data_IF_538103325644
#
_entry.id   IF_538103325644
#
_cell.length_a   1.000
_cell.length_b   1.000
_cell.length_c   1.000
_cell.angle_alpha   90.00
_cell.angle_beta   90.00
_cell.angle_gamma   90.00
#
_symmetry.space_group_name_H-M   'P 1'
#
loop_
_entity.id
_entity.type
_entity.pdbx_description
1 polymer ?
#
# COMPACT_ATOMS: atom_id res chain seq x y z
N UNK A 1 3.21 18.81 6.51
CA UNK A 1 2.79 17.67 5.72
C UNK A 1 1.73 16.57 6.16
N UNK A 2 0.37 16.67 5.12
CA UNK A 2 -0.64 16.13 5.65
C UNK A 2 -0.18 14.63 5.72
N UNK A 3 -0.91 13.71 6.87
CA UNK A 3 -0.80 11.80 6.38
C UNK A 3 -2.53 11.62 7.39
N UNK A 4 -2.98 11.19 6.06
CA UNK A 4 -4.35 10.48 6.71
C UNK A 4 -4.61 9.19 6.63
N UNK A 5 -4.66 8.12 7.69
CA UNK A 5 -4.81 6.96 7.82
C UNK A 5 -6.44 6.43 7.28
N UNK A 6 -7.04 5.82 7.06
CA UNK A 6 -8.38 5.80 6.72
C UNK A 6 -8.36 3.92 5.92
N UNK A 7 -9.66 3.90 5.89
CA UNK A 7 -10.37 2.21 4.72
C UNK A 7 -10.79 2.86 3.32
N UNK A 8 -10.22 1.77 2.40
CA UNK A 8 -11.57 2.11 1.36
C UNK A 8 -11.97 0.72 0.85
N UNK A 9 -12.86 0.81 0.54
CA UNK A 9 -13.54 -0.50 0.07
C UNK A 9 -13.27 -0.91 -1.03
N UNK A 10 -12.64 -1.94 -1.25
CA UNK A 10 -12.16 -2.20 -2.72
C UNK A 10 -12.78 -3.86 -3.12
N UNK A 11 -12.14 -4.15 -4.21
CA UNK A 11 -13.03 -5.60 -4.90
C UNK A 11 -14.06 -6.46 -4.00
N UNK A 12 -12.36 -6.94 -3.46
CA UNK A 12 -12.84 -8.15 -2.55
C UNK A 12 -12.86 -7.88 -0.68
N UNK A 13 -13.11 -7.26 -0.25
CA UNK A 13 -12.76 -6.28 1.11
C UNK A 13 -12.27 -4.64 1.46
N UNK A 14 -12.64 -4.74 2.43
CA UNK A 14 -11.76 -3.21 2.93
C UNK A 14 -10.38 -3.75 3.40
N UNK A 15 -9.85 -2.34 2.45
CA UNK A 15 -8.45 -2.50 2.76
C UNK A 15 -7.81 -1.06 3.71
N UNK A 16 -6.92 -0.86 4.61
CA UNK A 16 -6.20 0.18 5.33
C UNK A 16 -5.40 1.13 4.07
N UNK A 17 -5.41 2.39 4.30
CA UNK A 17 -4.74 3.47 3.35
C UNK A 17 -4.15 4.14 3.84
N UNK A 18 -3.20 4.97 3.57
CA UNK A 18 -2.43 6.07 4.00
C UNK A 18 -2.22 7.22 3.21
N UNK A 19 -2.68 8.16 2.99
CA UNK A 19 -2.70 9.60 2.29
C UNK A 19 -1.93 10.58 2.81
N UNK A 20 -0.66 10.92 1.66
CA UNK A 20 0.40 11.85 2.60
C UNK A 20 0.25 13.18 1.12
N UNK A 21 -0.12 14.45 1.59
CA UNK A 21 -0.01 15.54 1.01
C UNK A 21 0.59 16.70 1.54
N UNK A 22 1.17 17.44 0.61
CA UNK A 22 2.11 18.62 1.17
C UNK A 22 1.12 19.69 1.97
N UNK A 23 -0.02 20.00 1.94
CA UNK A 23 -0.79 20.31 3.02
C UNK A 23 -2.04 20.25 2.69
N UNK A 24 -3.03 21.19 2.90
CA UNK A 24 -4.21 21.46 2.49
C UNK A 24 -4.40 21.64 1.26
N UNK A 25 -5.91 21.35 0.23
CA UNK A 25 -6.13 22.11 -1.17
C UNK A 25 -5.80 20.56 -2.01
N UNK A 26 -5.46 21.27 -3.68
CA UNK A 26 -5.76 19.88 -4.72
C UNK A 26 -4.84 19.72 -5.24
N UNK A 27 -3.64 18.51 -5.26
CA UNK A 27 -2.78 18.24 -5.71
C UNK A 27 -3.09 17.08 -6.81
N UNK A 28 -1.58 17.09 -8.04
CA UNK A 28 -2.06 15.81 -8.47
C UNK A 28 -1.81 14.84 -7.96
N UNK A 29 -2.89 13.88 -7.57
CA UNK A 29 -3.07 12.38 -7.24
C UNK A 29 -1.89 10.94 -8.25
N UNK A 30 -1.40 10.54 -6.76
CA UNK A 30 -0.17 9.57 -7.35
C UNK A 30 -0.81 8.30 -6.67
N UNK A 31 -0.74 6.81 -6.79
CA UNK A 31 -0.92 5.94 -6.33
C UNK A 31 0.36 5.35 -6.39
N UNK A 32 0.79 4.92 -5.10
CA UNK A 32 2.26 4.36 -4.33
C UNK A 32 1.59 3.19 -4.59
N UNK A 33 2.33 1.81 -5.16
CA UNK A 33 2.07 0.37 -4.43
C UNK A 33 3.41 0.18 -4.00
N UNK A 34 2.94 -0.75 -3.09
CA UNK A 34 4.48 -1.20 -2.25
C UNK A 34 4.68 -2.67 -2.63
N UNK A 35 6.32 -2.31 -2.16
CA UNK A 35 7.06 -3.71 -2.81
C UNK A 35 6.30 -5.19 -1.75
N UNK A 36 6.80 -6.38 -1.95
CA UNK A 36 6.03 -7.14 -0.98
C UNK A 36 5.86 -7.50 0.88
N UNK A 37 6.73 -6.60 0.72
CA UNK A 37 6.60 -5.72 2.89
C UNK A 37 5.38 -5.03 2.74
N UNK A 38 4.90 -4.55 1.91
CA UNK A 38 3.39 -3.60 1.83
C UNK A 38 4.11 -2.17 2.86
N UNK A 39 2.65 -1.67 3.98
CA UNK A 39 2.95 -0.46 4.15
C UNK A 39 4.07 -0.90 5.31
N UNK A 40 4.99 -0.11 5.33
CA UNK A 40 6.25 -0.10 6.09
C UNK A 40 7.13 1.43 6.66
N UNK A 41 7.67 1.38 7.55
CA UNK A 41 8.53 2.76 6.62
C UNK A 41 9.17 3.05 6.13
N UNK A 42 10.11 2.38 5.19
CA UNK A 42 10.96 2.33 4.23
C UNK A 42 10.14 2.87 3.12
N UNK A 43 8.92 2.14 2.93
CA UNK A 43 8.18 2.69 1.85
C UNK A 43 7.26 3.82 2.30
N UNK A 44 6.84 4.51 3.43
CA UNK A 44 6.20 5.39 4.13
C UNK A 44 6.94 7.06 4.00
N UNK A 45 8.54 6.81 3.47
CA UNK A 45 9.53 7.74 3.59
C UNK A 45 9.48 7.87 2.21
N UNK A 46 9.70 6.84 1.40
CA UNK A 46 9.50 7.02 -0.03
C UNK A 46 8.14 7.40 -0.46
N UNK A 47 7.10 7.70 -0.04
CA UNK A 47 5.70 8.12 0.05
C UNK A 47 5.94 9.60 0.01
N UNK A 48 6.48 9.89 1.27
CA UNK A 48 6.56 11.15 2.20
C UNK A 48 7.40 12.03 1.30
N UNK A 49 8.50 11.75 0.67
CA UNK A 49 9.23 12.26 -0.30
C UNK A 49 8.72 12.86 -1.36
N UNK A 50 7.70 11.62 -2.22
CA UNK A 50 7.03 12.38 -3.01
C UNK A 50 6.00 13.36 -3.25
N UNK A 51 5.14 13.15 -2.11
CA UNK A 51 4.55 14.14 -2.03
C UNK A 51 4.91 15.82 -1.02
N UNK A 52 5.90 15.74 -0.58
CA UNK A 52 7.11 16.76 -0.69
C UNK A 52 7.25 17.82 -2.14
N UNK A 53 7.47 16.58 -2.81
CA UNK A 53 7.52 17.44 -4.29
C UNK A 53 6.00 17.72 -4.87
N UNK A 54 4.62 18.16 -4.59
CA UNK A 54 3.52 18.26 -4.95
C UNK A 54 2.70 17.69 -5.13
N UNK A 55 2.63 16.75 -4.31
CA UNK A 55 1.30 15.36 -5.27
C UNK A 55 0.50 15.22 -3.97
N UNK A 56 -0.49 14.45 -4.11
CA UNK A 56 -1.44 13.71 -3.20
C UNK A 56 -1.22 11.87 -3.75
N UNK A 57 -0.42 11.72 -2.64
CA UNK A 57 0.25 9.97 -2.88
C UNK A 57 -0.74 9.31 -1.58
N UNK A 58 -1.47 8.24 -2.47
CA UNK A 58 -2.10 7.04 -1.88
C UNK A 58 -1.42 5.75 -1.68
N UNK A 59 -1.23 5.64 -0.61
CA UNK A 59 -0.85 4.21 -0.69
C UNK A 59 -1.42 2.80 0.13
N UNK A 60 -2.44 2.24 -0.85
CA UNK A 60 -3.12 1.29 -0.07
C UNK A 60 -2.38 -0.01 0.85
N UNK A 61 -3.28 -0.72 1.24
CA UNK A 61 -2.08 -2.17 1.45
C UNK A 61 -2.88 -3.06 0.78
N UNK A 62 -2.05 -3.15 -0.50
CA UNK A 62 -2.66 -4.04 -1.72
C UNK A 62 -2.38 -5.37 -1.54
N UNK A 63 -1.78 -5.82 -0.25
CA UNK A 63 -2.41 -6.96 0.21
C UNK A 63 -2.90 -7.51 1.08
N UNK A 64 -4.46 -6.58 0.95
CA UNK A 64 -5.45 -7.00 2.19
C UNK A 64 -6.07 -7.80 2.01
N UNK A 65 -5.72 -8.86 1.41
CA UNK A 65 -6.46 -10.03 0.99
C UNK A 65 -5.97 -11.37 1.95
N UNK A 66 -4.54 -10.89 2.12
CA UNK A 66 -3.52 -11.58 2.77
C UNK A 66 -3.99 -11.42 4.55
N UNK A 67 -3.42 -9.84 4.62
CA UNK A 67 -3.73 -9.41 6.16
C UNK A 67 -3.49 -7.86 6.56
N UNK A 68 -2.93 -7.56 7.54
CA UNK A 68 -2.49 -6.45 7.34
C UNK A 68 -0.87 -6.30 7.77
N UNK A 69 -0.11 -5.32 7.24
CA UNK A 69 1.17 -5.16 7.78
C UNK A 69 1.15 -4.71 9.16
N UNK A 70 2.50 -5.32 9.50
CA UNK A 70 3.84 -5.64 8.81
C UNK A 70 3.57 -7.13 8.29
N UNK A 71 4.11 -7.63 7.54
CA UNK A 71 4.27 -8.92 7.06
C UNK A 71 5.24 -9.41 7.13
N UNK A 72 6.27 -8.71 7.35
CA UNK A 72 8.30 -9.35 7.24
C UNK A 72 8.22 -8.76 8.51
N UNK A 73 8.96 -9.22 9.12
CA UNK A 73 9.64 -8.61 10.85
C UNK A 73 11.22 -9.00 10.79
N UNK A 74 12.25 -8.56 11.15
CA UNK A 74 13.05 -8.73 11.31
C UNK A 74 13.76 -10.24 11.65
N UNK A 75 13.14 -11.33 11.94
CA UNK A 75 13.46 -12.49 11.61
C UNK A 75 13.24 -12.95 10.13
N UNK A 76 12.60 -12.36 9.42
CA UNK A 76 12.46 -12.62 7.93
C UNK A 76 13.95 -12.57 7.32
N UNK A 77 13.99 -13.65 6.58
CA UNK A 77 15.71 -13.98 5.94
C UNK A 77 15.22 -14.91 4.28
N UNK A 78 15.37 -14.27 3.50
CA UNK A 78 15.09 -14.91 1.95
C UNK A 78 16.24 -16.18 1.82
N UNK A 79 14.97 -17.34 1.37
CA UNK A 79 15.53 -18.58 1.49
C UNK A 79 15.45 -19.76 2.97
N UNK A 80 14.68 -19.03 3.52
CA UNK A 80 14.44 -19.63 4.93
C UNK A 80 13.07 -20.27 4.90
N UNK A 81 12.36 -21.51 5.21
CA UNK A 81 11.03 -21.99 5.13
C UNK A 81 9.82 -21.50 5.25
N UNK A 82 10.70 -20.54 6.53
CA UNK A 82 9.47 -20.13 7.25
C UNK A 82 8.63 -18.64 6.70
N UNK A 83 10.33 -18.04 6.06
CA UNK A 83 10.40 -16.44 5.71
C UNK A 83 9.50 -16.87 4.11
N UNK A 84 9.83 -18.06 3.22
CA UNK A 84 8.95 -18.54 2.12
C UNK A 84 7.66 -18.29 2.37
N UNK A 85 7.21 -18.88 3.57
CA UNK A 85 5.55 -19.19 3.67
C UNK A 85 5.07 -17.33 3.25
N UNK A 86 5.68 -16.67 3.99
CA UNK A 86 5.12 -15.48 4.21
C UNK A 86 5.05 -14.74 2.49
N UNK A 87 6.26 -15.25 2.16
CA UNK A 87 6.44 -14.47 0.49
C UNK A 87 5.43 -15.23 -0.26
N UNK A 88 5.51 -16.52 0.10
CA UNK A 88 4.36 -17.53 -1.46
C UNK A 88 2.95 -16.90 -0.76
N UNK A 89 2.72 -17.26 0.72
CA UNK A 89 1.12 -16.45 1.16
C UNK A 89 1.20 -14.80 0.15
N UNK A 90 2.09 -13.97 0.38
CA UNK A 90 1.78 -12.55 0.06
C UNK A 90 1.67 -12.70 -1.72
N UNK A 91 2.70 -13.37 -2.40
CA UNK A 91 2.69 -13.31 -3.84
C UNK A 91 1.16 -14.29 -4.22
N UNK A 92 0.76 -15.16 -3.65
CA UNK A 92 -0.80 -15.84 -3.75
C UNK A 92 -1.94 -15.02 -3.60
N UNK A 93 -1.97 -13.70 -2.98
CA UNK A 93 -2.70 -12.91 -2.08
C UNK A 93 -2.76 -11.80 -3.30
N UNK A 94 -2.34 -11.80 -4.74
CA UNK A 94 -2.16 -10.42 -4.59
C UNK A 94 -1.63 -11.19 -6.90
N UNK A 95 -2.57 -11.23 -7.08
CA UNK A 95 -2.38 -11.31 -9.37
C UNK A 95 -2.57 -10.05 -9.41
N UNK A 96 -2.33 -10.57 -11.25
CA UNK A 96 -2.77 -8.49 -11.89
C UNK A 96 -4.12 -8.67 -11.98
N UNK A 97 -5.08 -9.86 -11.92
CA UNK A 97 -6.21 -9.91 -11.82
C UNK A 97 -6.95 -8.61 -10.89
N UNK A 98 -6.38 -9.02 -9.72
CA UNK A 98 -6.84 -8.40 -8.61
C UNK A 98 -6.38 -7.32 -8.04
N UNK A 99 -5.05 -7.07 -9.01
CA UNK A 99 -4.96 -5.38 -8.88
C UNK A 99 -5.46 -4.73 -9.95
N UNK A 100 -6.09 -5.28 -11.50
CA UNK A 100 -7.11 -4.57 -12.16
C UNK A 100 -8.11 -4.74 -11.36
N UNK A 101 -9.16 -5.58 -10.97
CA UNK A 101 -10.00 -5.09 -9.94
C UNK A 101 -10.12 -3.96 -8.77
N UNK A 102 -9.04 -3.97 -8.25
CA UNK A 102 -9.24 -2.58 -7.04
C UNK A 102 -8.70 -1.36 -7.39
N UNK A 103 -7.36 -1.21 -8.81
CA UNK A 103 -7.38 0.10 -8.86
C UNK A 103 -8.72 1.20 -9.17
N UNK A 104 -9.36 0.68 -10.13
CA UNK A 104 -10.78 1.66 -9.53
C UNK A 104 -11.18 2.18 -8.62
N UNK A 105 -11.40 1.06 -7.78
CA UNK A 105 -11.40 2.07 -6.00
C UNK A 105 -10.44 2.92 -5.44
N UNK A 106 -9.20 2.60 -5.58
CA UNK A 106 -7.89 3.50 -5.42
C UNK A 106 -7.96 4.73 -5.71
N UNK A 107 -8.39 4.33 -7.33
CA UNK A 107 -8.56 6.17 -8.42
C UNK A 107 -9.56 6.59 -7.54
N UNK A 108 -10.81 6.28 -7.31
CA UNK A 108 -12.05 6.78 -7.09
C UNK A 108 -11.45 7.49 -5.68
N UNK A 109 -10.69 6.81 -4.52
CA UNK A 109 -10.60 7.59 -2.62
C UNK A 109 -9.47 8.63 -3.09
N UNK A 110 -8.79 8.89 -4.16
CA UNK A 110 -7.70 9.92 -4.81
C UNK A 110 -8.61 11.41 -5.00
N UNK A 111 -9.93 10.73 -5.70
CA UNK A 111 -10.36 11.94 -6.45
C UNK A 111 -11.37 12.59 -5.25
#
# INVERSE_FOLDING_TARGET
>A
MIERNFEIAAADGVTDAVLYAPGEGAYPGLLFYTDIFGVRPANQGMAKRIAEQGYAVLMPNIFYRYGKPPFADANFKWGEPESMKIFHGLSGALTGAMMEKDAPHYVKALL
#
